data_IF_456042063952
#
_entry.id   IF_456042063952
#
_cell.length_a   1.000
_cell.length_b   1.000
_cell.length_c   1.000
_cell.angle_alpha   90.00
_cell.angle_beta   90.00
_cell.angle_gamma   90.00
#
_symmetry.space_group_name_H-M   'P 1'
#
loop_
_entity.id
_entity.type
_entity.pdbx_description
1 polymer ?
#
# COMPACT_ATOMS: atom_id res chain seq x y z
N UNK A 1 21.22 3.07 23.27
CA UNK A 1 20.86 2.85 21.56
C UNK A 1 20.30 1.78 21.96
N UNK A 2 18.75 1.76 21.12
CA UNK A 2 17.54 0.52 21.19
C UNK A 2 17.38 0.01 20.23
N UNK A 3 17.26 -1.63 20.25
CA UNK A 3 16.73 -2.32 19.01
C UNK A 3 15.49 -1.96 18.11
N UNK A 4 14.58 -1.04 19.55
CA UNK A 4 13.65 -1.08 19.29
C UNK A 4 13.55 0.38 18.61
N UNK A 5 14.45 1.10 18.01
CA UNK A 5 14.20 2.31 16.64
C UNK A 5 14.82 2.08 15.64
N UNK A 6 15.72 1.16 15.91
CA UNK A 6 15.92 0.55 14.36
C UNK A 6 15.01 -0.44 13.66
N UNK A 7 14.01 -0.91 14.85
CA UNK A 7 13.30 -1.81 14.09
C UNK A 7 11.53 -1.14 13.36
N UNK A 8 11.32 0.12 14.30
CA UNK A 8 10.39 1.02 13.99
C UNK A 8 11.05 1.68 12.65
N UNK A 9 12.50 1.74 12.38
CA UNK A 9 12.59 2.80 11.18
C UNK A 9 12.71 1.72 10.22
N UNK A 10 12.40 0.40 10.27
CA UNK A 10 12.69 -0.53 9.14
C UNK A 10 11.22 -1.07 8.95
N UNK A 11 9.40 -0.33 9.91
CA UNK A 11 8.85 -0.87 9.52
C UNK A 11 8.26 0.55 8.74
N UNK A 12 8.75 1.58 9.16
CA UNK A 12 7.93 2.86 7.89
C UNK A 12 8.97 2.64 6.97
N UNK A 13 9.82 2.29 6.53
CA UNK A 13 10.44 1.67 5.34
C UNK A 13 9.84 0.38 4.30
N UNK A 14 9.34 -0.10 5.38
CA UNK A 14 8.70 -1.51 4.45
C UNK A 14 7.20 -0.87 4.15
N UNK A 15 6.39 0.03 4.78
CA UNK A 15 4.90 0.33 4.70
C UNK A 15 5.34 1.20 3.26
N UNK A 16 6.16 2.08 3.13
CA UNK A 16 6.67 3.07 1.85
C UNK A 16 6.71 1.88 0.73
N UNK A 17 7.12 0.76 0.87
CA UNK A 17 7.72 -0.30 -0.34
C UNK A 17 6.39 -0.51 -0.62
N UNK A 18 5.56 -0.91 0.27
CA UNK A 18 4.44 -1.51 0.10
C UNK A 18 2.88 -0.59 -0.68
N UNK A 19 3.04 0.58 -0.16
CA UNK A 19 2.44 1.37 -0.48
C UNK A 19 2.34 1.29 -2.07
N UNK A 20 4.31 1.74 -2.58
CA UNK A 20 4.69 1.70 -3.69
C UNK A 20 4.38 0.50 -4.83
N UNK A 21 4.31 -0.92 -4.13
CA UNK A 21 3.58 -1.92 -5.00
C UNK A 21 2.37 -2.18 -5.38
N UNK A 22 1.76 -1.25 -4.16
CA UNK A 22 0.15 -1.40 -4.34
C UNK A 22 0.13 -0.26 -4.84
N UNK A 23 0.54 0.68 -5.33
CA UNK A 23 0.26 2.11 -6.67
C UNK A 23 0.56 1.41 -7.80
N UNK A 24 2.07 0.28 -8.31
CA UNK A 24 1.73 -0.03 -9.26
C UNK A 24 0.97 -1.05 -9.77
N UNK A 25 1.02 -2.32 -9.33
CA UNK A 25 -0.22 -3.00 -9.26
C UNK A 25 -1.98 -2.25 -9.93
N UNK A 26 -1.96 -1.64 -8.97
CA UNK A 26 -3.08 -0.29 -9.37
C UNK A 26 -2.95 -0.42 -10.70
N UNK A 27 -1.99 0.28 -11.17
CA UNK A 27 -2.31 0.65 -12.48
C UNK A 27 -1.75 -0.56 -13.76
N UNK A 28 -1.21 -1.29 -13.00
CA UNK A 28 -1.54 -2.89 -13.74
C UNK A 28 -2.89 -3.67 -13.94
N UNK A 29 -3.87 -3.16 -12.73
CA UNK A 29 -5.06 -3.97 -12.63
C UNK A 29 -5.80 -2.64 -13.78
N UNK A 30 -5.44 -1.88 -13.48
CA UNK A 30 -6.39 -0.84 -14.66
C UNK A 30 -6.48 -0.93 -15.90
N UNK A 31 -4.76 -1.12 -16.64
CA UNK A 31 -4.82 -1.82 -17.67
C UNK A 31 -4.93 -3.05 -18.13
N UNK A 32 -5.09 -3.90 -17.32
CA UNK A 32 -6.14 -5.09 -17.67
C UNK A 32 -7.81 -5.30 -17.63
N UNK A 33 -7.91 -3.91 -16.93
CA UNK A 33 -9.55 -3.82 -17.29
C UNK A 33 -9.86 -3.53 -18.05
N UNK A 34 -8.79 -2.32 -18.76
CA UNK A 34 -9.23 -1.54 -20.27
C UNK A 34 -8.75 -3.04 -21.18
N UNK A 35 -8.28 -3.23 -20.98
CA UNK A 35 -7.85 -4.84 -21.86
C UNK A 35 -9.18 -5.66 -22.18
N UNK A 36 -9.77 -5.92 -20.93
CA UNK A 36 -10.78 -6.50 -21.07
C UNK A 36 -12.15 -6.21 -21.91
N UNK A 37 -11.95 -4.63 -21.15
CA UNK A 37 -12.90 -3.55 -22.02
C UNK A 37 -12.82 -4.02 -23.66
N UNK A 38 -11.64 -3.68 -24.25
CA UNK A 38 -11.74 -3.90 -25.54
C UNK A 38 -12.23 -5.02 -25.91
N UNK A 39 -11.37 -5.86 -25.16
CA UNK A 39 -11.80 -7.75 -25.56
C UNK A 39 -12.85 -7.70 -26.15
N UNK A 40 -14.06 -7.47 -24.98
CA UNK A 40 -15.80 -7.03 -24.99
C UNK A 40 -16.04 -6.86 -26.43
N UNK A 41 -15.86 -5.60 -26.61
CA UNK A 41 -15.96 -4.54 -27.94
C UNK A 41 -15.64 -4.99 -28.89
N UNK A 42 -15.01 -6.32 -29.15
CA UNK A 42 -14.26 -6.63 -30.26
C UNK A 42 -15.71 -7.24 -31.03
N UNK A 43 -16.02 -7.29 -32.31
CA UNK A 43 -17.41 -7.49 -32.99
C UNK A 43 -17.46 -8.80 -33.49
N UNK A 44 -18.29 -9.75 -33.07
CA UNK A 44 -18.42 -10.74 -33.79
C UNK A 44 -18.46 -11.41 -34.95
N UNK A 45 -18.20 -10.47 -35.60
CA UNK A 45 -17.94 -10.54 -37.36
C UNK A 45 -16.15 -10.70 -37.32
N UNK A 46 -15.42 -10.34 -36.89
CA UNK A 46 -13.83 -10.05 -36.89
C UNK A 46 -13.58 -11.95 -36.99
N UNK A 47 -12.52 -11.73 -37.78
CA UNK A 47 -11.75 -12.84 -38.19
C UNK A 47 -11.76 -14.29 -37.29
N UNK A 48 -10.86 -13.56 -35.86
CA UNK A 48 -11.18 -14.23 -35.01
C UNK A 48 -11.71 -15.04 -34.47
N UNK A 49 -13.69 -14.57 -35.01
CA UNK A 49 -14.36 -15.22 -34.56
C UNK A 49 -14.75 -16.62 -35.54
N UNK A 50 -14.47 -16.49 -36.86
CA UNK A 50 -14.35 -17.69 -37.57
C UNK A 50 -13.21 -18.82 -37.60
N UNK A 51 -12.49 -18.54 -36.66
CA UNK A 51 -11.47 -19.47 -36.03
C UNK A 51 -11.74 -19.86 -34.49
N UNK A 52 -12.32 -19.40 -33.72
CA UNK A 52 -12.81 -20.19 -33.26
C UNK A 52 -13.86 -19.15 -31.85
N UNK A 53 -15.05 -19.91 -31.97
CA UNK A 53 -16.21 -19.07 -31.57
C UNK A 53 -16.36 -18.79 -30.47
N UNK A 54 -15.33 -19.69 -29.33
CA UNK A 54 -14.69 -19.27 -28.25
C UNK A 54 -13.57 -18.35 -27.49
N UNK A 55 -12.89 -18.42 -28.63
CA UNK A 55 -11.95 -17.28 -28.25
C UNK A 55 -11.83 -16.11 -27.66
N UNK A 56 -12.92 -15.08 -27.25
CA UNK A 56 -13.32 -14.04 -26.83
C UNK A 56 -13.50 -14.81 -25.36
N UNK A 57 -14.39 -15.44 -25.14
CA UNK A 57 -14.91 -16.04 -23.65
C UNK A 57 -13.70 -16.64 -22.49
N UNK A 58 -12.38 -17.42 -24.03
CA UNK A 58 -11.44 -17.65 -23.24
C UNK A 58 -10.06 -16.39 -23.15
N UNK A 59 -10.49 -15.52 -23.63
CA UNK A 59 -9.73 -14.36 -23.45
C UNK A 59 -9.99 -13.70 -22.39
N UNK A 60 -11.26 -13.26 -21.67
CA UNK A 60 -11.69 -12.43 -21.13
C UNK A 60 -11.36 -13.13 -19.82
N UNK A 61 -12.11 -14.76 -19.56
CA UNK A 61 -11.33 -15.34 -18.80
C UNK A 61 -9.77 -15.20 -18.10
N UNK A 62 -9.12 -15.17 -19.19
CA UNK A 62 -7.65 -15.04 -18.68
C UNK A 62 -7.67 -13.89 -18.06
N UNK A 63 -8.02 -12.62 -18.68
CA UNK A 63 -7.76 -11.19 -18.22
C UNK A 63 -8.55 -11.15 -16.88
N UNK A 64 -9.50 -11.73 -16.71
CA UNK A 64 -10.03 -12.12 -15.51
C UNK A 64 -9.41 -12.64 -14.42
N UNK A 65 -9.10 -13.58 -14.73
CA UNK A 65 -8.14 -14.39 -13.57
C UNK A 65 -6.77 -13.82 -13.22
N UNK A 66 -6.00 -12.85 -14.21
CA UNK A 66 -5.13 -11.58 -13.83
C UNK A 66 -5.70 -10.79 -12.88
N UNK A 67 -6.71 -10.47 -13.46
CA UNK A 67 -6.88 -9.05 -12.19
C UNK A 67 -7.78 -9.76 -11.19
N UNK A 68 -7.84 -11.04 -10.59
CA UNK A 68 -8.18 -11.18 -9.55
C UNK A 68 -6.71 -11.70 -8.84
N UNK A 69 -5.71 -12.46 -9.38
CA UNK A 69 -4.61 -12.50 -8.65
C UNK A 69 -3.70 -11.33 -8.44
N UNK A 70 -4.06 -9.78 -9.12
CA UNK A 70 -3.75 -8.58 -8.46
C UNK A 70 -4.28 -8.15 -7.49
N UNK A 71 -5.40 -8.40 -7.54
CA UNK A 71 -6.41 -7.96 -6.43
C UNK A 71 -5.62 -8.74 -4.99
N UNK A 72 -5.41 -10.35 -5.29
CA UNK A 72 -5.41 -11.21 -3.99
C UNK A 72 -3.69 -10.39 -3.29
N UNK A 73 -3.29 -10.12 -4.44
CA UNK A 73 -1.36 -9.33 -3.95
C UNK A 73 -1.56 -7.94 -3.51
N UNK A 74 -2.54 -7.15 -3.65
CA UNK A 74 -2.88 -5.89 -3.37
C UNK A 74 -3.63 -6.10 -2.01
N UNK A 75 -4.21 -7.17 -1.36
CA UNK A 75 -4.77 -6.74 -0.38
C UNK A 75 -3.41 -7.71 0.22
N UNK A 76 -3.14 -8.30 0.41
CA UNK A 76 -2.05 -9.20 0.93
C UNK A 76 -1.10 -7.73 1.52
N UNK A 77 -0.56 -6.75 0.90
CA UNK A 77 0.24 -5.71 1.11
C UNK A 77 -1.15 -4.93 2.20
N UNK A 78 -2.14 -4.63 2.16
CA UNK A 78 -2.85 -4.12 2.46
C UNK A 78 -2.70 -4.49 4.07
N UNK A 79 -3.21 -6.40 4.32
CA UNK A 79 -2.71 -6.95 5.32
C UNK A 79 -1.46 -6.38 6.10
N UNK A 80 -0.16 -6.48 5.54
CA UNK A 80 1.36 -6.52 5.91
C UNK A 80 0.96 -5.02 5.86
N UNK A 81 0.87 -3.82 5.72
CA UNK A 81 0.25 -2.45 6.10
C UNK A 81 -0.21 -2.32 7.29
N UNK A 82 -1.15 -3.25 7.78
CA UNK A 82 -2.48 -2.81 8.72
C UNK A 82 -1.73 -3.52 10.06
N UNK A 83 -1.01 -4.75 9.74
CA UNK A 83 0.04 -5.38 10.74
C UNK A 83 1.34 -4.36 11.04
N UNK A 84 1.94 -3.66 10.22
CA UNK A 84 2.89 -2.53 10.46
C UNK A 84 2.23 -1.70 11.60
N UNK A 85 1.16 -0.56 10.95
CA UNK A 85 0.88 -0.03 11.82
C UNK A 85 -0.09 -0.09 12.78
N UNK A 86 -0.30 -1.34 13.46
CA UNK A 86 -0.94 -1.76 14.13
C UNK A 86 0.40 -2.07 15.05
N UNK A 87 1.85 -2.57 14.93
CA UNK A 87 2.92 -2.58 15.71
C UNK A 87 3.66 -1.11 16.21
N UNK A 88 3.23 -0.23 14.92
CA UNK A 88 3.75 1.17 15.10
C UNK A 88 2.75 1.50 16.34
N UNK A 89 1.48 1.91 16.11
CA UNK A 89 0.43 2.55 17.47
C UNK A 89 0.86 1.81 18.20
N UNK A 90 1.40 0.47 18.97
CA UNK A 90 1.33 0.12 20.20
C UNK A 90 2.70 0.47 20.59
N UNK A 91 3.51 0.79 19.98
CA UNK A 91 5.09 2.12 20.46
C UNK A 91 4.69 3.29 20.47
N UNK A 92 4.17 3.64 19.69
CA UNK A 92 3.32 5.10 20.13
C UNK A 92 2.64 5.16 21.78
N UNK A 93 1.91 4.18 21.69
CA UNK A 93 0.99 4.52 23.14
C UNK A 93 1.93 3.77 24.04
N UNK A 94 2.87 2.90 23.93
CA UNK A 94 3.83 2.49 25.11
C UNK A 94 4.81 3.63 25.48
N UNK A 95 5.25 4.27 24.43
CA UNK A 95 6.65 5.48 25.00
C UNK A 95 5.66 6.68 24.77
N UNK A 96 4.71 7.21 24.56
CA UNK A 96 3.98 8.37 24.98
C UNK A 96 3.75 8.36 26.54
N UNK A 97 4.20 7.49 27.51
CA UNK A 97 4.34 8.36 29.02
C UNK A 97 5.77 7.69 29.45
N UNK A 98 6.41 7.21 28.63
CA UNK A 98 7.79 6.86 29.25
C UNK A 98 9.36 7.41 28.50
N UNK A 99 9.18 8.30 27.08
CA UNK A 99 10.88 8.66 27.03
C UNK A 99 10.18 10.38 26.41
N UNK A 100 11.08 10.98 26.59
CA UNK A 100 11.59 12.20 25.71
C UNK A 100 12.05 11.99 24.70
N UNK A 101 10.87 11.84 23.10
CA UNK A 101 11.30 12.50 21.99
C UNK A 101 11.19 13.78 21.64
N UNK A 102 11.91 13.89 20.91
CA UNK A 102 12.28 15.38 20.14
C UNK A 102 10.50 15.57 19.48
N UNK A 103 10.73 17.17 19.93
CA UNK A 103 9.58 17.73 20.09
C UNK A 103 8.67 17.36 18.12
N UNK A 104 7.49 16.98 18.17
CA UNK A 104 6.84 16.57 17.05
C UNK A 104 6.81 15.25 16.16
N UNK A 105 7.76 14.49 16.63
CA UNK A 105 8.23 13.26 16.17
C UNK A 105 7.13 12.25 16.62
N UNK A 106 6.27 12.01 17.95
CA UNK A 106 4.84 11.19 17.98
C UNK A 106 3.78 11.88 17.44
N UNK A 107 3.46 12.92 16.98
CA UNK A 107 2.72 13.66 16.10
C UNK A 107 2.77 13.24 14.96
N UNK A 108 3.97 13.17 14.81
CA UNK A 108 4.29 12.85 12.72
C UNK A 108 3.91 11.57 12.85
N UNK A 109 4.48 10.60 13.35
CA UNK A 109 3.96 9.13 13.85
C UNK A 109 2.63 9.00 13.86
N UNK A 110 1.92 9.66 14.59
CA UNK A 110 0.00 9.83 14.40
C UNK A 110 -0.68 9.78 13.58
N UNK A 111 0.05 11.11 12.91
CA UNK A 111 -0.76 11.64 11.79
C UNK A 111 -0.64 10.70 10.76
N UNK A 112 0.93 9.97 10.19
CA UNK A 112 1.11 8.54 9.44
C UNK A 112 -0.11 7.43 9.52
N UNK A 113 0.08 6.98 10.86
CA UNK A 113 -0.90 6.12 11.36
C UNK A 113 -2.30 6.26 10.86
N UNK A 114 -2.84 7.14 11.41
CA UNK A 114 -3.89 7.74 10.86
C UNK A 114 -4.48 7.95 9.83
N UNK A 115 -3.53 7.95 8.81
CA UNK A 115 -3.56 8.16 7.23
C UNK A 115 -3.65 6.85 6.90
N UNK A 116 -2.66 5.93 7.80
CA UNK A 116 -3.20 4.64 7.18
C UNK A 116 -4.36 3.69 7.30
N UNK A 117 -4.30 3.76 8.61
CA UNK A 117 -6.02 3.29 9.44
C UNK A 117 -7.04 3.44 8.25
N UNK A 118 -7.07 4.89 7.71
CA UNK A 118 -8.38 5.18 7.59
C UNK A 118 -8.32 4.68 5.70
N UNK A 119 -6.90 4.63 5.33
CA UNK A 119 -6.95 4.02 3.76
C UNK A 119 -7.00 1.71 3.97
N UNK A 120 -6.33 1.34 5.06
CA UNK A 120 -6.75 0.49 5.70
C UNK A 120 -8.23 0.31 5.10
N UNK A 121 -8.94 0.82 5.44
CA UNK A 121 -10.49 0.77 6.46
C UNK A 121 -11.24 0.77 5.23
N UNK A 122 -10.84 2.09 4.45
CA UNK A 122 -11.07 1.67 3.00
C UNK A 122 -10.82 0.91 2.23
N UNK A 123 -9.85 -0.28 2.05
CA UNK A 123 -9.58 -1.14 1.07
C UNK A 123 -10.94 -2.49 1.56
N UNK A 124 -10.89 -2.29 2.88
CA UNK A 124 -11.92 -3.80 3.72
C UNK A 124 -13.06 -3.19 4.03
N UNK A 125 -13.56 -2.00 3.65
CA UNK A 125 -15.26 -1.68 3.50
C UNK A 125 -15.50 -2.25 1.93
N UNK A 126 -14.80 -2.49 0.86
CA UNK A 126 -14.88 -2.10 -0.08
C UNK A 126 -15.40 -4.14 -0.66
N UNK A 127 -16.55 -4.27 -1.48
CA UNK A 127 -16.80 -5.76 -1.94
C UNK A 127 -15.44 -6.16 -2.99
N UNK A 128 -15.23 -7.33 -3.42
CA UNK A 128 -13.83 -7.70 -4.05
C UNK A 128 -14.68 -7.75 -5.29
N UNK A 129 -15.61 -7.60 -5.69
CA UNK A 129 -15.98 -7.62 -7.01
C UNK A 129 -16.32 -6.01 -7.43
N UNK A 130 -16.35 -5.34 -6.50
CA UNK A 130 -16.37 -3.71 -6.97
C UNK A 130 -14.62 -3.24 -6.78
N UNK A 131 -13.50 -3.60 -5.90
CA UNK A 131 -12.39 -3.24 -5.92
C UNK A 131 -11.20 -2.93 -7.19
N UNK A 132 -12.13 -3.78 -8.26
CA UNK A 132 -11.00 -3.17 -9.69
C UNK A 132 -11.96 -2.33 -9.84
N UNK A 133 -12.75 -1.59 -9.91
CA UNK A 133 -13.52 -0.57 -10.37
C UNK A 133 -13.02 1.06 -9.90
N UNK A 134 -12.98 0.74 -8.25
CA UNK A 134 -12.71 1.21 -7.37
C UNK A 134 -11.41 1.98 -7.00
N UNK A 135 -10.20 1.29 -7.23
CA UNK A 135 -8.89 1.05 -7.47
C UNK A 135 -8.56 2.79 -7.79
N UNK A 136 -8.53 3.20 -6.42
CA UNK A 136 -7.49 4.67 -6.35
C UNK A 136 -6.40 4.55 -6.11
N UNK A 137 -5.22 5.24 -6.42
CA UNK A 137 -3.48 6.02 -5.98
C UNK A 137 -3.87 6.11 -4.96
N UNK A 138 -2.70 5.35 -3.59
CA UNK A 138 -2.10 6.16 -2.47
C UNK A 138 -1.38 6.75 -2.91
N UNK A 139 -2.27 7.85 -2.17
CA UNK A 139 -1.65 9.52 -2.91
C UNK A 139 -1.94 10.16 -0.97
N UNK A 140 -0.53 10.02 -0.25
CA UNK A 140 -0.74 10.38 1.18
C UNK A 140 -1.01 12.11 0.64
N UNK A 141 -1.57 13.11 1.68
CA UNK A 141 -1.90 14.40 1.95
C UNK A 141 -0.54 14.84 1.97
N UNK A 142 0.41 15.91 1.31
CA UNK A 142 1.89 16.53 1.48
C UNK A 142 1.93 16.87 2.91
N UNK A 143 1.18 16.91 4.16
CA UNK A 143 1.06 17.01 5.34
C UNK A 143 1.63 15.50 5.52
N UNK A 144 1.21 14.61 5.30
CA UNK A 144 1.48 12.75 5.80
C UNK A 144 3.01 12.90 5.24
N UNK A 145 3.24 13.12 3.95
CA UNK A 145 4.48 12.88 3.41
C UNK A 145 5.71 13.26 4.05
N UNK A 146 5.45 14.88 4.42
CA UNK A 146 6.26 15.71 5.45
C UNK A 146 6.57 14.79 6.60
N UNK A 147 5.63 14.43 7.65
CA UNK A 147 5.44 13.74 8.31
C UNK A 147 6.47 12.71 8.59
N UNK A 148 6.24 11.54 7.37
CA UNK A 148 6.86 10.66 7.30
C UNK A 148 8.55 10.77 6.97
N UNK A 149 8.99 12.01 6.26
CA UNK A 149 10.15 11.95 6.03
C UNK A 149 10.92 12.53 7.34
N UNK A 150 10.27 13.69 7.93
CA UNK A 150 10.87 14.08 9.22
C UNK A 150 10.81 12.83 10.35
N UNK A 151 9.30 11.75 10.37
CA UNK A 151 9.93 10.44 11.33
C UNK A 151 11.24 9.90 10.67
N UNK A 152 11.90 9.43 9.41
CA UNK A 152 12.75 8.90 8.97
C UNK A 152 14.13 9.64 9.04
N UNK A 153 14.24 10.91 9.40
CA UNK A 153 15.37 11.83 9.71
C UNK A 153 15.57 11.84 10.73
N UNK A 154 14.53 11.65 11.80
CA UNK A 154 14.39 11.17 13.42
C UNK A 154 15.49 10.13 13.70
N UNK A 155 14.98 9.27 13.18
CA UNK A 155 15.44 7.34 13.50
C UNK A 155 16.77 7.75 12.65
N UNK A 156 16.99 8.08 11.56
CA UNK A 156 18.69 7.96 11.00
C UNK A 156 19.14 8.45 11.65
N UNK A 157 19.01 9.91 12.68
CA UNK A 157 19.31 10.80 13.11
C UNK A 157 19.87 10.35 14.45
N UNK A 158 19.24 9.31 15.07
CA UNK A 158 19.36 8.12 16.36
C UNK A 158 20.14 7.36 15.97
N UNK A 159 19.92 6.67 14.65
CA UNK A 159 20.67 5.55 14.65
C UNK A 159 22.27 5.74 14.19
N UNK A 160 22.41 7.21 13.65
CA UNK A 160 24.12 6.94 12.82
C UNK A 160 24.68 8.14 13.66
N UNK A 161 24.17 8.40 15.31
CA UNK A 161 24.23 9.56 16.02
C UNK A 161 26.06 8.90 16.58
N UNK A 162 27.40 9.38 16.49
CA UNK A 162 28.10 9.05 17.02
C UNK A 162 28.04 9.17 18.31
N UNK A 163 27.96 7.91 19.29
CA UNK A 163 28.00 7.10 20.45
C UNK A 163 29.26 8.16 21.08
N UNK A 164 29.02 9.23 21.46
CA UNK A 164 29.94 9.83 22.72
C UNK A 164 31.00 8.67 23.20
N UNK A 165 32.11 8.27 22.97
CA UNK A 165 33.14 7.72 23.74
C UNK A 165 32.89 8.72 24.96
N UNK A 166 32.63 7.96 25.87
CA UNK A 166 33.16 7.98 27.48
C UNK A 166 34.07 7.27 27.56
#
# INVERSE_FOLDING_TARGET
MSAVDAKHFDEICKIEKYMHKINCNIETCRNYCMQLEAVRMIPRYSSLMSCSAEWQSKVCARIEMEIDMIISEISEYWTQIDELAKSLSSYVADVQHEHEFPFGYLQDLQEFLSYLMDEVNKWHSNDDKTKPAVLEFMKPEVTVQKAVRRCKQHLHSVLNSPTKKL
#
